data_IF_504984281952
#
_entry.id   IF_504984281952
#
_cell.length_a   1.000
_cell.length_b   1.000
_cell.length_c   1.000
_cell.angle_alpha   90.00
_cell.angle_beta   90.00
_cell.angle_gamma   90.00
#
_symmetry.space_group_name_H-M   'P 1'
#
loop_
_entity.id
_entity.type
_entity.pdbx_description
1 polymer ?
#
# COMPACT_ATOMS: atom_id res chain seq x y z
N UNK A 1 -2.97 10.12 -1.31
CA UNK A 1 -4.07 11.01 -0.90
C UNK A 1 -3.31 11.70 0.89
N UNK A 2 -3.60 13.01 1.22
CA UNK A 2 -3.85 13.81 2.31
C UNK A 2 -4.95 13.90 2.88
N UNK A 3 -5.65 13.78 2.29
CA UNK A 3 -7.23 14.10 2.45
C UNK A 3 -8.50 13.02 1.45
N UNK A 4 -9.56 12.68 2.46
CA UNK A 4 -11.03 12.17 1.75
C UNK A 4 -11.03 12.89 0.37
N UNK A 5 -11.73 11.88 -0.61
CA UNK A 5 -12.03 12.78 -2.21
C UNK A 5 -10.77 13.30 -2.71
N UNK A 6 -9.56 13.57 -2.26
CA UNK A 6 -8.41 14.17 -2.66
C UNK A 6 -6.83 13.36 -2.88
N UNK A 7 -6.68 12.86 -4.14
CA UNK A 7 -5.39 11.70 -4.89
C UNK A 7 -4.79 13.12 -5.61
N UNK A 8 -3.54 12.09 -5.73
CA UNK A 8 -2.59 12.28 -6.63
C UNK A 8 -2.22 10.86 -7.32
N UNK A 9 -1.77 11.21 -8.68
CA UNK A 9 -1.29 9.99 -9.44
C UNK A 9 0.24 11.19 -10.07
N UNK A 10 1.21 10.17 -9.73
CA UNK A 10 2.12 10.49 -10.03
C UNK A 10 3.04 9.80 -11.08
N UNK A 11 3.17 9.29 -12.58
CA UNK A 11 3.55 8.93 -13.21
C UNK A 11 5.16 8.20 -13.27
N UNK A 12 5.60 7.48 -12.94
CA UNK A 12 6.74 7.06 -12.64
C UNK A 12 7.36 6.22 -14.03
N UNK A 13 8.40 6.68 -15.07
CA UNK A 13 8.60 6.50 -16.15
C UNK A 13 9.68 4.59 -15.91
N UNK A 14 9.79 3.89 -16.92
CA UNK A 14 9.96 2.55 -16.89
C UNK A 14 12.07 2.76 -16.69
N UNK A 15 12.14 4.10 -17.58
CA UNK A 15 13.84 4.60 -17.25
C UNK A 15 14.06 4.85 -15.75
N UNK A 16 15.22 3.73 -15.59
CA UNK A 16 15.60 3.76 -13.94
C UNK A 16 15.67 5.50 -13.39
N UNK A 17 16.78 5.74 -14.67
CA UNK A 17 17.45 7.13 -13.83
C UNK A 17 16.38 8.48 -13.91
N UNK A 18 15.18 8.03 -14.93
CA UNK A 18 14.08 9.23 -14.72
C UNK A 18 13.11 9.21 -13.83
N UNK A 19 13.00 8.01 -13.48
CA UNK A 19 12.01 7.31 -12.05
C UNK A 19 13.02 7.76 -10.83
N UNK A 20 14.43 7.49 -10.69
CA UNK A 20 14.89 7.60 -9.15
C UNK A 20 15.10 9.21 -9.59
N UNK A 21 15.18 10.22 -10.17
CA UNK A 21 14.47 11.85 -10.02
C UNK A 21 13.51 12.02 -9.79
N UNK A 22 12.36 11.60 -10.47
CA UNK A 22 10.80 11.74 -9.35
C UNK A 22 10.66 10.98 -8.32
N UNK A 23 10.83 10.26 -7.69
CA UNK A 23 11.14 9.37 -6.45
C UNK A 23 12.13 9.96 -5.37
N UNK A 24 13.22 10.95 -5.85
CA UNK A 24 13.69 11.90 -4.83
C UNK A 24 13.07 12.99 -4.45
N UNK A 25 11.92 13.80 -5.46
CA UNK A 25 11.70 14.49 -5.34
C UNK A 25 10.58 14.78 -4.01
N UNK A 26 9.96 13.09 -3.93
CA UNK A 26 9.14 12.60 -2.64
C UNK A 26 9.69 12.00 -1.51
N UNK A 27 11.13 12.09 -1.46
CA UNK A 27 12.15 11.33 -0.82
C UNK A 27 12.03 12.16 0.37
N UNK A 28 11.60 13.53 0.77
CA UNK A 28 11.53 14.20 2.41
C UNK A 28 10.07 13.88 2.64
N UNK A 29 9.30 13.47 1.89
CA UNK A 29 7.62 13.04 2.27
C UNK A 29 7.69 11.64 3.23
N UNK A 30 8.59 10.23 2.08
CA UNK A 30 8.95 9.42 2.67
C UNK A 30 9.92 9.01 4.04
N UNK A 31 10.76 10.00 4.21
CA UNK A 31 11.43 9.59 5.33
C UNK A 31 11.39 10.77 6.18
N UNK A 32 10.25 11.69 6.16
CA UNK A 32 9.65 12.20 7.13
C UNK A 32 8.84 11.10 8.50
N UNK A 33 10.06 11.53 9.50
CA UNK A 33 9.44 10.80 11.01
C UNK A 33 8.16 10.86 11.70
N UNK A 34 8.06 12.25 11.78
CA UNK A 34 6.92 13.00 11.70
C UNK A 34 5.49 13.16 11.11
N UNK A 35 5.48 12.74 9.63
CA UNK A 35 4.13 12.40 9.01
C UNK A 35 4.03 10.53 9.12
N UNK A 36 2.57 10.06 9.05
CA UNK A 36 2.14 9.12 9.19
C UNK A 36 2.08 8.58 7.94
N UNK A 37 2.53 7.48 7.42
CA UNK A 37 2.32 6.62 5.89
C UNK A 37 1.20 5.49 6.18
N UNK A 38 0.08 5.22 5.39
CA UNK A 38 -0.99 4.91 5.04
C UNK A 38 -0.90 4.09 3.85
N UNK A 39 -0.54 2.84 4.27
CA UNK A 39 -0.86 1.96 2.99
C UNK A 39 -1.99 0.76 3.24
N UNK A 40 -2.05 -0.14 2.02
CA UNK A 40 -3.07 -1.27 2.17
C UNK A 40 -1.88 -1.85 1.14
N UNK A 41 -1.12 -3.32 1.75
CA UNK A 41 -0.06 -3.73 2.06
C UNK A 41 1.26 -2.78 1.98
N UNK A 42 1.32 -1.87 2.70
CA UNK A 42 2.64 -1.24 2.72
C UNK A 42 3.97 -1.34 2.72
N UNK A 43 3.88 -3.01 3.20
CA UNK A 43 5.19 -3.97 3.17
C UNK A 43 6.00 -3.68 1.79
N UNK A 44 5.01 -4.49 0.89
CA UNK A 44 5.43 -4.39 -0.95
C UNK A 44 5.59 -2.59 -0.92
N UNK A 45 5.40 -1.42 -1.00
CA UNK A 45 6.00 -0.56 -1.15
C UNK A 45 6.88 -0.20 -0.62
N UNK A 46 7.00 -0.58 0.61
CA UNK A 46 8.27 -0.05 1.05
C UNK A 46 9.58 -1.17 0.84
N UNK A 47 9.51 -2.29 0.03
CA UNK A 47 10.25 -2.71 -0.70
C UNK A 47 10.42 -1.93 -1.74
N UNK A 48 9.64 -1.91 -2.73
CA UNK A 48 9.29 -1.28 -4.06
C UNK A 48 10.22 -0.05 -3.64
N UNK A 49 10.11 1.14 -2.66
CA UNK A 49 11.28 2.38 -2.66
C UNK A 49 12.34 1.76 -2.36
N UNK A 50 12.70 0.96 -1.28
CA UNK A 50 13.77 0.65 -1.05
C UNK A 50 14.83 0.45 -2.33
N UNK A 51 14.45 -0.19 -3.66
CA UNK A 51 15.06 -0.57 -4.65
C UNK A 51 15.92 1.11 -5.40
N UNK A 52 15.19 1.75 -4.92
CA UNK A 52 15.01 3.22 -5.29
C UNK A 52 16.05 3.82 -3.94
N UNK A 53 16.64 3.25 -2.62
CA UNK A 53 17.42 4.02 -2.26
C UNK A 53 16.22 4.64 -0.91
N UNK A 54 15.09 4.69 -0.93
CA UNK A 54 14.30 5.66 0.26
C UNK A 54 14.33 4.96 0.95
N UNK A 55 14.30 5.22 2.61
CA UNK A 55 13.55 4.29 3.52
C UNK A 55 12.14 4.98 3.56
N UNK A 56 11.30 4.47 4.21
CA UNK A 56 9.77 5.18 4.65
C UNK A 56 10.46 4.95 6.60
N UNK A 57 9.95 6.42 6.85
CA UNK A 57 10.40 6.57 8.32
C UNK A 57 9.05 6.97 8.80
N UNK A 58 8.89 7.04 10.09
CA UNK A 58 7.64 7.52 10.68
C UNK A 58 6.62 6.38 10.74
N UNK A 59 5.57 6.74 11.60
CA UNK A 59 4.30 6.18 11.62
C UNK A 59 3.39 5.58 10.63
N UNK A 60 3.38 4.22 11.05
CA UNK A 60 3.22 3.05 9.63
C UNK A 60 1.04 3.10 10.22
N UNK A 61 0.97 2.67 9.02
CA UNK A 61 -0.57 1.89 9.15
C UNK A 61 -1.12 1.56 8.03
N UNK A 62 -1.02 -0.19 8.19
CA UNK A 62 -1.48 -0.45 7.07
C UNK A 62 -3.26 -1.52 7.09
N UNK A 63 -3.79 -0.87 6.42
CA UNK A 63 -5.40 -1.31 6.69
C UNK A 63 -5.43 -2.48 5.93
N UNK A 64 -4.67 -3.69 5.38
CA UNK A 64 -4.98 -5.09 5.35
C UNK A 64 -4.62 -5.58 6.82
N UNK A 65 -3.58 -5.29 7.67
CA UNK A 65 -2.74 -5.41 8.86
C UNK A 65 -4.15 -5.51 9.87
N UNK A 66 -4.47 -3.78 9.84
CA UNK A 66 -5.47 -3.68 10.69
C UNK A 66 -6.61 -4.34 10.72
N UNK A 67 -7.02 -4.63 9.40
CA UNK A 67 -8.47 -5.87 9.47
C UNK A 67 -8.30 -7.24 9.41
N UNK A 68 -7.14 -7.41 9.59
CA UNK A 68 -6.30 -8.90 10.01
C UNK A 68 -6.29 -9.38 11.10
N UNK A 69 -5.73 -7.86 11.85
CA UNK A 69 -6.20 -8.13 14.01
C UNK A 69 -7.63 -7.89 14.11
N UNK A 70 -8.81 -7.40 12.67
CA UNK A 70 -9.89 -6.66 13.82
C UNK A 70 -10.66 -8.34 13.62
N UNK A 71 -10.65 -8.98 12.31
CA UNK A 71 -11.33 -10.19 11.66
C UNK A 71 -10.26 -11.44 11.02
N UNK A 72 -9.54 -11.69 11.80
CA UNK A 72 -8.32 -12.62 11.02
C UNK A 72 -9.10 -13.65 10.10
N UNK A 73 -10.07 -14.18 9.90
CA UNK A 73 -10.70 -14.82 9.07
C UNK A 73 -11.55 -14.68 8.06
N UNK A 74 -11.21 -13.21 7.67
CA UNK A 74 -12.37 -12.99 6.57
C UNK A 74 -11.06 -12.17 5.39
N UNK A 75 -11.60 -11.90 3.95
CA UNK A 75 -10.89 -11.63 3.70
C UNK A 75 -9.94 -10.06 3.92
N UNK A 76 -8.78 -9.51 3.13
CA UNK A 76 -8.28 -8.54 3.61
C UNK A 76 -7.67 -7.39 2.44
N UNK A 77 -8.15 -8.32 1.44
CA UNK A 77 -8.47 -7.30 0.11
C UNK A 77 -8.80 -6.12 -0.01
N UNK A 78 -8.12 -4.94 -0.46
CA UNK A 78 -8.91 -3.54 -0.33
C UNK A 78 -10.24 -3.41 -1.30
N UNK A 79 -10.69 -4.00 -1.90
CA UNK A 79 -11.97 -4.17 -2.92
C UNK A 79 -13.23 -5.05 -1.88
N UNK A 80 -12.92 -5.72 -1.15
CA UNK A 80 -13.93 -6.43 0.22
C UNK A 80 -13.76 -5.09 0.96
N UNK A 81 -12.64 -4.68 1.47
CA UNK A 81 -12.76 -4.24 2.72
C UNK A 81 -13.13 -2.67 2.50
N UNK A 82 -12.95 -2.46 1.07
CA UNK A 82 -14.14 -0.90 0.10
C UNK A 82 -15.65 -0.99 0.76
N UNK A 83 -15.90 -2.92 0.24
CA UNK A 83 -17.36 -3.08 0.29
C UNK A 83 -18.02 -3.02 1.64
N UNK A 84 -17.26 -3.62 2.44
CA UNK A 84 -17.81 -4.17 3.61
C UNK A 84 -17.99 -2.49 4.51
N UNK A 85 -16.98 -1.86 4.63
CA UNK A 85 -16.81 -0.81 5.44
C UNK A 85 -17.66 0.93 4.92
N UNK A 86 -16.70 0.47 3.59
CA UNK A 86 -17.26 2.14 2.77
C UNK A 86 -18.68 2.00 2.14
N UNK A 87 -18.99 0.95 1.76
CA UNK A 87 -20.50 0.71 1.37
C UNK A 87 -19.94 1.04 -0.59
N UNK A 88 -18.67 0.77 -0.99
CA UNK A 88 -17.97 1.43 -2.02
C UNK A 88 -17.52 -0.38 -2.69
N UNK A 89 -17.73 0.35 -4.20
CA UNK A 89 -17.20 -0.29 -4.97
C UNK A 89 -16.58 -0.12 -5.65
N UNK A 90 -15.47 -0.68 -5.46
CA UNK A 90 -13.88 -0.11 -6.42
C UNK A 90 -14.04 -0.43 -7.63
N UNK A 91 -12.66 -0.06 -8.56
CA UNK A 91 -12.59 -0.05 -9.74
C UNK A 91 -11.60 -1.76 -10.04
N UNK A 92 -11.79 -2.46 -10.75
CA UNK A 92 -11.06 -3.76 -10.54
C UNK A 92 -9.73 -3.55 -11.62
N UNK A 93 -8.38 -4.10 -10.93
CA UNK A 93 -7.76 -4.07 -11.60
C UNK A 93 -7.78 -5.07 -12.96
N UNK A 94 -8.73 -5.98 -13.40
CA UNK A 94 -9.36 -7.01 -14.52
C UNK A 94 -9.65 -6.36 -15.38
N UNK A 95 -10.39 -4.74 -15.21
CA UNK A 95 -11.02 -3.57 -15.94
C UNK A 95 -10.13 -3.05 -16.64
N UNK A 96 -8.49 -2.73 -16.23
CA UNK A 96 -7.57 -2.02 -16.64
C UNK A 96 -6.76 -3.28 -17.16
N UNK A 97 -6.18 -4.11 -16.88
CA UNK A 97 -5.26 -4.83 -17.37
C UNK A 97 -5.85 -6.39 -17.89
N UNK A 98 -7.09 -6.76 -17.67
CA UNK A 98 -7.84 -7.72 -18.05
C UNK A 98 -8.36 -8.86 -17.05
N UNK A 99 -8.86 -9.74 -16.94
CA UNK A 99 -8.77 -11.11 -16.35
C UNK A 99 -7.51 -11.92 -16.36
N UNK A 100 -6.94 -12.79 -15.76
CA UNK A 100 -5.63 -13.24 -15.58
C UNK A 100 -5.70 -14.56 -16.39
N UNK A 101 -4.32 -14.50 -17.07
CA UNK A 101 -4.09 -14.89 -18.82
C UNK A 101 -2.91 -14.69 -19.17
N UNK A 102 -2.79 -15.37 -20.22
CA UNK A 102 -2.02 -15.30 -21.29
C UNK A 102 -1.50 -13.94 -22.01
N UNK A 103 -3.31 -13.48 -21.75
CA UNK A 103 -3.44 -11.75 -22.37
C UNK A 103 -3.33 -10.88 -21.82
N UNK A 104 -3.25 -11.24 -20.29
CA UNK A 104 -3.23 -9.66 -19.76
C UNK A 104 -2.12 -9.06 -19.83
N UNK A 105 -2.03 -7.49 -20.18
CA UNK A 105 -1.62 -6.83 -19.85
C UNK A 105 -1.06 -6.26 -18.55
N UNK A 106 0.15 -5.44 -18.57
CA UNK A 106 0.83 -5.34 -17.24
C UNK A 106 0.51 -3.51 -17.59
N UNK A 107 0.30 -3.32 -16.39
CA UNK A 107 0.20 -1.93 -15.37
C UNK A 107 1.15 -0.83 -16.55
N UNK A 108 2.17 -1.16 -17.02
CA UNK A 108 3.62 -0.32 -17.14
C UNK A 108 2.84 -0.27 -18.69
N UNK A 109 2.37 -0.91 -19.00
CA UNK A 109 1.94 -0.56 -20.85
C UNK A 109 0.94 -0.08 -20.94
N UNK A 110 0.26 0.43 -19.86
CA UNK A 110 -1.17 1.02 -20.08
C UNK A 110 -0.68 2.73 -20.06
N UNK A 111 -1.34 3.35 -20.58
CA UNK A 111 -1.20 4.99 -20.92
C UNK A 111 -1.52 6.03 -19.69
N UNK A 112 -0.57 6.91 -19.17
CA UNK A 112 -0.92 7.55 -17.57
C UNK A 112 -2.32 7.66 -17.44
N UNK A 113 -3.11 8.26 -18.74
CA UNK A 113 -4.58 8.80 -18.48
C UNK A 113 -5.28 7.41 -18.52
N UNK A 114 -4.97 6.18 -18.19
CA UNK A 114 -5.93 5.15 -18.15
C UNK A 114 -5.92 4.42 -16.70
N UNK A 115 -4.73 4.77 -15.92
CA UNK A 115 -3.79 4.08 -14.91
C UNK A 115 -4.79 5.61 -13.77
N UNK A 116 -4.58 6.61 -14.04
CA UNK A 116 -4.53 7.61 -12.98
C UNK A 116 -6.16 7.31 -12.01
N UNK A 117 -7.42 7.07 -12.55
CA UNK A 117 -8.52 6.88 -12.18
C UNK A 117 -8.36 5.73 -10.65
N UNK A 118 -7.45 4.91 -11.54
CA UNK A 118 -7.54 3.40 -10.60
C UNK A 118 -6.39 3.88 -9.52
N UNK A 119 -5.49 4.40 -9.81
CA UNK A 119 -4.28 4.73 -8.88
C UNK A 119 -4.25 5.79 -7.84
N UNK A 120 -5.50 6.64 -8.48
CA UNK A 120 -6.50 8.32 -7.12
C UNK A 120 -7.07 7.31 -6.49
N UNK A 121 -8.03 6.53 -6.69
CA UNK A 121 -8.62 5.58 -6.18
C UNK A 121 -8.56 4.56 -5.37
N UNK A 122 -7.40 4.01 -5.52
CA UNK A 122 -7.20 3.28 -4.50
C UNK A 122 -6.06 4.18 -3.64
N UNK A 123 -5.70 4.77 -3.53
CA UNK A 123 -5.09 5.96 -2.43
C UNK A 123 -5.75 6.88 -1.91
N UNK A 124 -7.26 6.90 -2.32
CA UNK A 124 -8.50 7.78 -1.47
C UNK A 124 -8.97 6.66 -0.83
N UNK A 125 -9.36 5.55 -1.00
CA UNK A 125 -9.75 4.38 -0.32
C UNK A 125 -9.28 3.55 0.56
N UNK A 126 -7.93 4.09 0.66
CA UNK A 126 -6.79 3.04 1.49
C UNK A 126 -6.88 4.37 2.85
N UNK A 127 -7.19 5.67 2.22
CA UNK A 127 -7.16 6.42 3.48
C UNK A 127 -8.56 6.58 4.74
N UNK A 128 -9.53 6.24 3.16
CA UNK A 128 -10.91 6.19 4.37
C UNK A 128 -11.36 5.21 4.99
N UNK A 129 -10.84 3.91 4.38
CA UNK A 129 -10.49 2.57 4.89
C UNK A 129 -9.47 3.05 6.66
N UNK A 130 -8.42 3.66 6.31
CA UNK A 130 -7.69 3.74 7.72
C UNK A 130 -8.73 4.45 8.90
N UNK A 131 -9.55 5.52 8.22
CA UNK A 131 -10.36 6.03 8.98
C UNK A 131 -11.26 5.22 10.09
N UNK A 132 -11.47 4.44 9.29
CA UNK A 132 -12.79 3.86 9.80
C UNK A 132 -11.76 2.38 10.73
N UNK A 133 -11.05 2.04 10.25
CA UNK A 133 -10.54 0.48 10.97
C UNK A 133 -9.84 1.44 11.91
N UNK A 134 -9.05 2.19 12.32
CA UNK A 134 -8.50 2.88 13.21
C UNK A 134 -9.53 2.66 14.93
N UNK A 135 -11.10 3.68 14.29
CA UNK A 135 -11.92 3.82 15.25
C UNK A 135 -12.55 2.20 15.28
N UNK A 136 -12.60 0.97 15.07
CA UNK A 136 -12.75 -0.29 14.81
C UNK A 136 -11.60 -0.66 16.20
N UNK A 137 -10.71 -0.75 15.41
CA UNK A 137 -9.16 -1.25 16.48
C UNK A 137 -9.49 -0.64 17.85
N UNK A 138 -9.60 0.54 18.13
CA UNK A 138 -9.51 1.32 19.08
C UNK A 138 -11.57 0.53 20.04
N UNK A 139 -12.44 0.52 19.40
CA UNK A 139 -14.05 0.17 20.03
C UNK A 139 -13.22 -1.62 20.42
N UNK A 140 -12.53 -2.50 19.78
CA UNK A 140 -11.85 -4.03 20.07
C UNK A 140 -10.84 -3.66 21.15
N UNK A 141 -10.42 -3.04 21.55
CA UNK A 141 -8.97 -2.77 22.59
C UNK A 141 -7.78 -2.98 22.00
N UNK A 142 -7.93 -3.20 20.57
CA UNK A 142 -6.82 -3.99 19.63
C UNK A 142 -5.69 -2.98 19.34
N UNK A 143 -4.99 -1.82 19.68
CA UNK A 143 -4.61 -0.88 19.65
C UNK A 143 -3.22 -1.30 19.64
N UNK A 144 -3.02 -1.94 21.14
CA UNK A 144 -1.98 -2.14 21.29
C UNK A 144 -0.99 -3.06 20.30
N UNK A 145 -2.36 -4.20 20.29
CA UNK A 145 -1.88 -5.40 19.11
C UNK A 145 -1.07 -5.36 17.95
N UNK A 146 -1.93 -3.94 17.53
CA UNK A 146 -1.83 -3.19 16.24
C UNK A 146 -0.12 -2.26 16.21
N UNK A 147 -0.31 -1.53 16.46
CA UNK A 147 0.53 -0.50 16.84
C UNK A 147 2.32 -1.11 17.36
N UNK A 148 2.08 -1.50 18.82
CA UNK A 148 3.02 -2.00 19.21
C UNK A 148 3.40 -3.69 19.15
N UNK A 149 3.15 -4.39 17.95
CA UNK A 149 3.22 -5.27 17.67
C UNK A 149 3.72 -5.85 16.05
N UNK A 150 2.51 -5.72 15.94
CA UNK A 150 2.06 -5.83 14.58
C UNK A 150 2.49 -4.39 13.43
N UNK A 151 2.83 -3.65 13.83
CA UNK A 151 3.13 -2.05 12.72
C UNK A 151 5.09 -2.34 12.91
N UNK A 152 5.79 -2.24 14.03
CA UNK A 152 6.44 -2.81 14.11
C UNK A 152 7.25 -3.74 13.39
N UNK A 153 6.68 -4.93 13.48
CA UNK A 153 7.22 -6.09 12.38
C UNK A 153 7.58 -5.45 11.01
N UNK A 154 6.17 -4.67 10.31
CA UNK A 154 6.18 -4.56 8.96
C UNK A 154 7.84 -4.21 8.52
N UNK A 155 8.58 -3.23 9.13
CA UNK A 155 9.68 -2.71 8.41
C UNK A 155 10.87 -4.55 8.79
N UNK A 156 11.01 -4.96 9.99
CA UNK A 156 11.42 -6.30 10.16
C UNK A 156 11.16 -7.46 8.43
N UNK A 157 10.12 -7.37 8.75
CA UNK A 157 9.60 -8.68 7.48
C UNK A 157 10.47 -7.54 6.00
N UNK A 158 10.10 -6.76 5.64
CA UNK A 158 10.80 -5.55 4.82
C UNK A 158 12.57 -6.23 4.56
N UNK A 159 12.99 -5.85 5.92
CA UNK A 159 14.58 -6.24 5.57
C UNK A 159 14.72 -7.74 5.46
N UNK A 160 13.98 -8.82 6.28
CA UNK A 160 14.19 -10.04 5.92
C UNK A 160 13.67 -10.58 4.11
N UNK A 161 12.73 -9.83 3.77
CA UNK A 161 12.26 -10.01 2.24
C UNK A 161 13.12 -9.32 1.43
N UNK A 162 13.66 -8.32 1.40
CA UNK A 162 14.63 -7.86 0.34
C UNK A 162 16.15 -8.27 0.57
N UNK A 163 16.69 -9.21 1.75
CA UNK A 163 17.78 -9.84 1.74
C UNK A 163 17.68 -10.94 1.13
N UNK A 164 16.53 -11.75 1.12
CA UNK A 164 16.17 -12.89 0.04
C UNK A 164 16.57 -14.33 1.43
N UNK A 165 16.24 -15.36 1.22
CA UNK A 165 16.68 -16.37 1.76
C UNK A 165 17.16 -17.45 0.94
N UNK A 166 18.68 -17.98 1.31
CA UNK A 166 19.31 -18.99 0.27
C UNK A 166 18.84 -20.59 1.18
N UNK A 167 18.38 -21.42 0.12
CA UNK A 167 18.05 -22.95 0.64
C UNK A 167 19.26 -23.94 0.28
N UNK A 168 20.05 -24.54 1.12
CA UNK A 168 20.88 -25.45 1.38
C UNK A 168 20.12 -26.83 0.43
N UNK A 169 20.69 -27.12 -0.91
CA UNK A 169 20.40 -28.43 -1.14
C UNK A 169 21.26 -29.28 -1.53
N UNK A 170 22.31 -29.54 -0.47
CA UNK A 170 23.27 -30.79 -0.30
C UNK A 170 22.62 -32.01 0.29
#
# INVERSE_FOLDING_TARGET
SNAENRAYYVPVPANRDEALKIVNEFRPLYENENSMKVGQNIKYDMIVLQNYGVQVKGKLFDTMLAHYVLQPELRHNMDYLAEIYLRYRTIHIDELIGSRGKNQKSMRDLPPEDVYRYACEDADVTLKLKNVLEKELKKQSAEHLFYEIEMPLVPVLVNIESNGVRIDTE
#
